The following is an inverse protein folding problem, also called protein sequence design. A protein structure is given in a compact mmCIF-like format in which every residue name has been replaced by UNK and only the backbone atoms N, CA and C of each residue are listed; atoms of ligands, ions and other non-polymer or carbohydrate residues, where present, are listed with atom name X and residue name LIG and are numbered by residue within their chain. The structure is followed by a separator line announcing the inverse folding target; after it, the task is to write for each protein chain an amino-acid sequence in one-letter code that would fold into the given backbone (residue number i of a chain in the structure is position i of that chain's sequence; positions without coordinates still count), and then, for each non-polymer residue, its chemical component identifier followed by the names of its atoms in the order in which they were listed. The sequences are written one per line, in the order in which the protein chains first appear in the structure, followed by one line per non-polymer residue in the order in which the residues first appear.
data_IF_893420516423
#
_entry.id   IF_893420516423
#
_cell.length_a   1.000
_cell.length_b   1.000
_cell.length_c   1.000
_cell.angle_alpha   90.00
_cell.angle_beta   90.00
_cell.angle_gamma   90.00
#
_symmetry.space_group_name_H-M   'P 1'
#
loop_
_entity.id
_entity.type
_entity.pdbx_description
1 polymer ?
#
# COMPACT_ATOMS: atom_id res chain seq x y z
N UNK A 1 -18.07 -6.58 -14.52
CA UNK A 1 -19.20 -5.55 -15.61
C UNK A 1 -18.92 -6.61 -16.41
N UNK A 2 -19.98 -6.42 -17.82
CA UNK A 2 -20.25 -6.84 -19.23
C UNK A 2 -19.51 -5.89 -20.35
N UNK A 3 -19.88 -6.60 -21.59
CA UNK A 3 -18.99 -5.93 -22.54
C UNK A 3 -19.53 -4.30 -22.59
N UNK A 4 -20.79 -4.16 -22.23
CA UNK A 4 -21.35 -2.87 -22.54
C UNK A 4 -21.32 -2.09 -21.18
N UNK A 5 -20.48 -2.61 -20.59
CA UNK A 5 -19.93 -2.05 -18.84
C UNK A 5 -20.89 -1.60 -18.21
N UNK A 6 -22.06 -2.35 -17.84
CA UNK A 6 -23.12 -2.58 -17.05
C UNK A 6 -22.21 -3.54 -15.75
N UNK A 7 -22.67 -2.83 -15.02
CA UNK A 7 -21.93 -3.92 -13.09
C UNK A 7 -23.03 -4.41 -12.96
N UNK A 8 -22.48 -6.02 -12.90
CA UNK A 8 -23.65 -6.90 -13.15
C UNK A 8 -23.88 -7.49 -11.24
N UNK A 9 -22.49 -7.42 -10.55
CA UNK A 9 -22.25 -7.55 -9.20
C UNK A 9 -21.06 -7.11 -8.35
N UNK A 10 -21.48 -6.67 -7.13
CA UNK A 10 -20.43 -5.91 -5.67
C UNK A 10 -20.37 -6.68 -4.83
N UNK A 11 -19.12 -6.74 -4.60
CA UNK A 11 -19.06 -7.75 -3.41
C UNK A 11 -18.46 -6.28 -2.45
N UNK A 12 -18.48 -5.56 -1.19
CA UNK A 12 -17.37 -5.02 -0.19
C UNK A 12 -17.40 -5.07 0.97
N UNK A 13 -16.07 -4.91 1.24
CA UNK A 13 -15.94 -5.37 2.83
C UNK A 13 -15.19 -4.88 3.63
N UNK A 14 -15.50 -4.27 4.60
CA UNK A 14 -14.55 -3.20 5.53
C UNK A 14 -13.18 -3.84 6.30
N UNK A 15 -12.73 -2.92 6.89
CA UNK A 15 -11.29 -3.70 7.73
C UNK A 15 -10.54 -2.40 8.35
N UNK A 16 -9.85 -2.84 9.21
CA UNK A 16 -9.76 -2.26 10.53
C UNK A 16 -8.73 -1.08 9.81
N UNK A 17 -9.39 0.37 10.71
CA UNK A 17 -8.26 1.23 11.15
C UNK A 17 -7.93 1.49 12.02
N UNK A 18 -6.05 1.08 12.01
CA UNK A 18 -5.66 1.25 13.62
C UNK A 18 -4.48 2.34 13.33
N UNK A 19 -4.73 2.74 15.25
CA UNK A 19 -4.68 4.30 14.96
C UNK A 19 -3.67 3.87 16.19
N UNK A 20 -2.20 3.61 16.20
CA UNK A 20 -1.38 3.34 17.50
C UNK A 20 -0.89 4.69 18.32
N UNK A 21 -1.32 5.81 17.81
CA UNK A 21 -0.90 7.36 18.34
C UNK A 21 -2.09 7.96 17.55
N UNK A 22 -2.05 9.54 18.00
CA UNK A 22 -3.12 10.37 17.73
C UNK A 22 -2.20 10.97 16.09
N UNK A 23 -2.98 10.87 15.06
CA UNK A 23 -2.10 11.09 13.78
C UNK A 23 -1.59 10.05 13.09
N UNK A 24 -1.35 8.92 13.52
CA UNK A 24 -0.52 7.48 12.72
C UNK A 24 -1.68 7.16 12.35
N UNK A 25 -2.18 6.52 11.03
CA UNK A 25 -2.78 5.87 10.59
C UNK A 25 -2.41 4.07 9.65
N UNK A 26 -2.69 3.17 10.36
CA UNK A 26 -2.07 1.99 10.15
C UNK A 26 -2.97 1.01 9.53
N UNK A 27 -2.70 -0.07 8.63
CA UNK A 27 -3.77 -1.04 8.16
C UNK A 27 -2.63 -2.00 8.23
N UNK A 28 -3.42 -3.59 8.69
CA UNK A 28 -3.02 -5.01 8.53
C UNK A 28 -2.88 -5.27 6.86
N UNK A 29 -1.48 -5.37 6.06
CA UNK A 29 -1.55 -5.84 5.16
C UNK A 29 -2.22 -7.43 4.76
N UNK A 30 -2.06 -8.03 5.57
CA UNK A 30 -3.08 -9.78 5.71
C UNK A 30 -4.13 -9.09 5.56
N UNK A 31 -4.70 -8.43 6.32
CA UNK A 31 -6.49 -7.97 6.09
C UNK A 31 -6.97 -7.23 5.25
N UNK A 32 -5.61 -6.29 4.56
CA UNK A 32 -6.09 -5.61 3.05
C UNK A 32 -5.91 -6.92 2.37
N UNK A 33 -5.18 -7.98 1.85
CA UNK A 33 -5.01 -8.91 1.45
C UNK A 33 -6.61 -9.72 1.61
N UNK A 34 -6.63 -10.02 2.76
CA UNK A 34 -7.83 -11.37 2.96
C UNK A 34 -9.29 -10.66 2.54
N UNK A 35 -9.62 -9.21 2.90
CA UNK A 35 -10.82 -8.46 2.63
C UNK A 35 -10.76 -8.25 0.79
N UNK A 36 -9.67 -8.56 -0.09
CA UNK A 36 -10.00 -7.89 -1.03
C UNK A 36 -10.13 -9.24 -2.21
N UNK A 37 -9.24 -10.28 -1.16
CA UNK A 37 -9.37 -11.78 -1.65
C UNK A 37 -10.93 -11.97 -1.62
N UNK A 38 -11.64 -12.09 -0.39
CA UNK A 38 -12.58 -12.62 -0.31
C UNK A 38 -14.10 -12.04 -0.95
N UNK A 39 -13.85 -10.52 -0.86
CA UNK A 39 -14.68 -9.79 -2.18
C UNK A 39 -14.48 -10.55 -3.40
N UNK A 40 -13.40 -10.45 -3.88
CA UNK A 40 -13.52 -11.38 -5.28
C UNK A 40 -14.38 -12.89 -5.25
N UNK A 41 -14.11 -13.37 -4.58
CA UNK A 41 -14.60 -14.75 -4.51
C UNK A 41 -15.60 -14.53 -4.28
N UNK A 42 -16.21 -13.78 -3.47
CA UNK A 42 -17.80 -13.46 -3.27
C UNK A 42 -18.59 -12.78 -4.80
N UNK A 43 -18.04 -12.15 -5.35
CA UNK A 43 -18.72 -11.51 -6.55
C UNK A 43 -19.12 -12.25 -7.43
N UNK A 44 -18.02 -12.94 -7.28
CA UNK A 44 -18.10 -14.02 -8.74
C UNK A 44 -18.44 -15.11 -7.82
N UNK A 45 -19.24 -15.30 -6.62
CA UNK A 45 -20.43 -16.48 -6.42
C UNK A 45 -21.76 -16.27 -6.50
N UNK A 46 -21.91 -14.44 -5.89
CA UNK A 46 -23.61 -14.11 -5.74
C UNK A 46 -23.66 -13.69 -7.46
N UNK A 47 -23.21 -13.88 -8.69
CA UNK A 47 -23.10 -13.48 -9.49
C UNK A 47 -23.21 -14.84 -10.58
N UNK A 48 -22.87 -16.18 -9.91
CA UNK A 48 -23.04 -17.86 -10.68
C UNK A 48 -22.14 -17.33 -11.85
N UNK A 49 -20.49 -16.68 -11.45
CA UNK A 49 -19.72 -16.80 -12.75
C UNK A 49 -18.39 -17.48 -12.46
N UNK A 50 -17.85 -18.00 -13.23
CA UNK A 50 -16.68 -19.15 -13.20
C UNK A 50 -15.28 -18.29 -13.75
N UNK A 51 -14.68 -18.07 -13.42
CA UNK A 51 -13.06 -17.88 -13.85
C UNK A 51 -12.85 -17.83 -15.53
N UNK A 52 -13.32 -18.45 -15.97
CA UNK A 52 -13.14 -19.07 -17.69
C UNK A 52 -13.99 -17.84 -18.19
N UNK A 53 -15.05 -17.38 -17.40
CA UNK A 53 -15.69 -16.39 -18.03
C UNK A 53 -15.44 -14.93 -18.22
N UNK A 54 -14.06 -14.88 -17.29
CA UNK A 54 -13.31 -13.35 -16.88
C UNK A 54 -12.13 -13.43 -17.89
N UNK A 55 -12.41 -12.24 -18.61
CA UNK A 55 -11.43 -11.92 -19.64
C UNK A 55 -10.18 -10.86 -18.67
N UNK A 56 -10.30 -10.34 -18.21
CA UNK A 56 -9.12 -9.92 -17.59
C UNK A 56 -9.66 -9.52 -15.89
N UNK A 57 -8.68 -8.74 -15.34
CA UNK A 57 -8.63 -8.32 -13.70
C UNK A 57 -7.88 -7.11 -13.69
N UNK A 58 -9.12 -5.50 -13.66
CA UNK A 58 -8.50 -4.49 -13.08
C UNK A 58 -8.79 -4.30 -11.54
N UNK A 59 -6.96 -3.40 -11.34
CA UNK A 59 -6.75 -3.26 -9.84
C UNK A 59 -6.53 -1.67 -10.30
N UNK A 60 -7.23 -1.26 -9.01
CA UNK A 60 -6.99 0.22 -8.60
C UNK A 60 -7.24 -0.09 -7.06
N UNK A 61 -6.51 1.23 -6.38
CA UNK A 61 -6.18 0.86 -4.98
C UNK A 61 -5.78 2.77 -4.36
N UNK A 62 -6.00 2.51 -2.97
CA UNK A 62 -5.45 3.74 -2.29
C UNK A 62 -4.15 3.88 -2.78
N UNK A 63 -3.43 4.97 -3.00
CA UNK A 63 -2.47 5.30 -3.52
C UNK A 63 -1.77 5.83 -2.26
N UNK A 64 -0.21 5.69 -2.58
CA UNK A 64 0.89 6.55 -1.76
C UNK A 64 0.61 5.75 -0.22
N UNK A 65 -0.17 4.61 0.34
CA UNK A 65 -0.44 3.65 1.49
C UNK A 65 1.39 2.59 0.84
N UNK A 66 2.64 2.18 1.80
CA UNK A 66 3.21 1.64 2.02
C UNK A 66 3.35 0.60 2.71
N UNK A 67 3.59 -0.13 2.09
CA UNK A 67 4.09 -1.59 2.12
C UNK A 67 5.18 -2.64 2.33
N UNK A 68 6.03 -3.39 3.29
CA UNK A 68 7.69 -3.48 3.20
C UNK A 68 7.42 -4.86 3.20
N UNK A 69 7.60 -5.64 2.84
CA UNK A 69 7.70 -7.23 3.06
C UNK A 69 9.00 -8.34 2.82
N UNK A 70 8.85 -8.96 3.20
CA UNK A 70 10.32 -10.01 3.05
C UNK A 70 9.94 -10.88 1.55
N UNK A 71 10.85 -10.91 0.93
CA UNK A 71 10.93 -11.45 -0.18
C UNK A 71 10.32 -13.10 -0.63
N UNK A 72 11.10 -13.57 0.78
CA UNK A 72 11.31 -15.02 0.21
C UNK A 72 9.84 -15.40 1.28
N UNK A 73 9.35 -14.85 2.18
CA UNK A 73 7.89 -15.14 2.69
C UNK A 73 6.73 -14.58 2.29
N UNK A 74 6.88 -13.60 1.67
CA UNK A 74 5.53 -12.48 1.30
C UNK A 74 5.30 -12.10 2.98
N UNK A 75 6.04 -12.16 4.23
CA UNK A 75 5.54 -11.53 5.34
C UNK A 75 5.80 -10.19 5.38
N UNK A 76 4.66 -9.23 5.71
CA UNK A 76 5.13 -8.04 5.91
C UNK A 76 6.20 -7.89 7.36
N UNK A 77 7.07 -6.66 7.24
CA UNK A 77 8.06 -6.91 8.19
C UNK A 77 7.17 -5.75 9.03
N UNK A 78 6.43 -4.77 8.93
CA UNK A 78 5.29 -3.77 9.69
C UNK A 78 4.09 -3.63 9.00
N UNK A 79 2.69 -2.84 9.73
CA UNK A 79 1.91 -2.52 9.10
C UNK A 79 1.92 -1.85 7.80
N UNK A 80 0.83 -1.69 7.33
CA UNK A 80 1.06 -0.64 5.51
C UNK A 80 0.88 0.63 7.06
N UNK A 81 1.45 1.60 6.04
CA UNK A 81 1.73 3.21 6.80
C UNK A 81 0.66 3.83 5.72
N UNK A 82 -0.15 3.96 6.53
CA UNK A 82 -1.43 4.68 5.28
C UNK A 82 -1.03 6.08 4.61
N UNK A 83 -1.51 6.51 3.83
CA UNK A 83 -1.17 7.90 2.99
C UNK A 83 -1.62 9.32 4.02
N UNK A 84 -2.55 8.40 4.64
CA UNK A 84 -3.46 9.94 5.89
C UNK A 84 -2.07 9.86 6.92
N UNK A 85 -1.09 9.11 7.19
CA UNK A 85 -0.09 9.16 8.41
C UNK A 85 0.57 10.22 8.44
N UNK A 86 0.75 10.68 9.40
CA UNK A 86 1.40 12.11 9.41
C UNK A 86 2.96 11.76 10.44
N UNK A 87 3.15 10.60 10.64
CA UNK A 87 4.23 9.89 11.52
C UNK A 87 5.80 10.70 10.98
N UNK A 88 5.76 10.99 9.62
CA UNK A 88 7.28 11.18 9.21
C UNK A 88 7.52 12.96 8.51
N UNK A 89 6.27 13.75 9.28
CA UNK A 89 6.39 15.03 9.66
C UNK A 89 7.81 15.65 10.17
N UNK A 90 8.45 15.21 10.42
CA UNK A 90 9.95 15.91 11.06
C UNK A 90 10.63 15.36 10.13
N UNK A 91 10.69 14.09 9.20
CA UNK A 91 11.73 13.76 7.92
C UNK A 91 11.26 14.69 7.27
N UNK A 92 10.57 14.75 6.55
CA UNK A 92 9.77 15.79 5.87
C UNK A 92 10.03 17.57 6.33
N UNK A 93 10.40 17.75 7.35
CA UNK A 93 11.13 19.03 7.87
C UNK A 93 12.56 19.06 7.52
N UNK A 94 13.30 17.77 8.26
CA UNK A 94 14.93 17.76 7.20
C UNK A 94 14.68 17.99 6.03
N UNK A 95 13.83 17.47 5.10
CA UNK A 95 14.39 16.99 3.33
C UNK A 95 14.13 19.13 3.12
N UNK A 96 12.99 19.57 3.94
CA UNK A 96 12.73 21.06 3.52
C UNK A 96 14.28 22.05 3.97
N UNK A 97 14.67 21.62 5.00
CA UNK A 97 15.85 22.48 5.47
C UNK A 97 17.03 22.32 5.18
N UNK A 98 16.72 21.18 4.40
CA UNK A 98 17.96 20.58 3.37
C UNK A 98 18.00 21.38 1.91
N UNK A 99 16.85 22.14 1.67
CA UNK A 99 17.05 23.01 0.83
C UNK A 99 16.55 22.25 -0.85
N UNK A 100 15.72 20.93 -0.32
CA UNK A 100 15.11 19.91 -1.62
C UNK A 100 13.94 19.82 -1.70
N UNK A 101 13.56 21.15 -1.82
CA UNK A 101 11.91 21.61 -2.07
C UNK A 101 11.81 22.12 -4.24
N UNK A 102 12.34 22.59 -4.30
CA UNK A 102 12.32 23.09 -5.52
C UNK A 102 13.34 21.10 -6.39
N UNK A 103 14.00 21.03 -5.99
CA UNK A 103 14.33 19.51 -6.99
C UNK A 103 13.18 18.47 -6.82
N UNK A 104 12.39 18.18 -5.57
CA UNK A 104 11.48 17.41 -5.47
C UNK A 104 10.26 17.73 -6.77
N UNK A 105 9.99 19.09 -6.28
CA UNK A 105 8.63 19.73 -6.84
C UNK A 105 9.42 19.33 -8.91
N UNK A 106 10.30 19.58 -8.85
CA UNK A 106 10.66 19.74 -10.63
C UNK A 106 10.81 17.97 -10.52
N UNK A 107 11.50 17.36 -10.29
CA UNK A 107 11.57 15.97 -10.70
C UNK A 107 10.11 14.84 -10.29
N UNK A 108 9.66 15.60 -9.51
CA UNK A 108 8.31 14.38 -9.10
C UNK A 108 7.02 15.17 -9.48
N UNK A 109 7.19 16.19 -9.87
CA UNK A 109 5.58 17.08 -9.71
C UNK A 109 4.76 16.85 -7.84
N UNK A 110 5.64 16.72 -7.14
CA UNK A 110 4.93 16.76 -5.63
C UNK A 110 5.76 17.87 -5.01
N UNK A 111 4.75 17.49 -3.84
CA UNK A 111 5.59 19.15 -2.46
C UNK A 111 5.92 17.87 -1.51
N UNK A 112 6.34 18.77 -0.38
CA UNK A 112 7.31 17.50 0.77
C UNK A 112 6.20 17.47 1.72
N UNK A 113 5.41 16.26 2.15
CA UNK A 113 4.58 16.44 2.90
C UNK A 113 4.49 14.54 3.26
N UNK A 114 4.28 14.53 4.69
CA UNK A 114 3.50 13.05 5.12
C UNK A 114 2.49 12.14 4.02
N UNK A 115 2.14 12.85 3.25
CA UNK A 115 1.46 12.08 2.38
C UNK A 115 2.01 10.81 1.51
N UNK A 116 3.28 11.29 1.12
CA UNK A 116 4.16 10.29 -0.25
C UNK A 116 4.92 9.40 0.41
N UNK A 117 5.05 8.09 -0.15
CA UNK A 117 5.38 6.90 0.54
C UNK A 117 6.90 6.83 0.58
N UNK A 118 7.39 7.49 -0.14
CA UNK A 118 9.04 7.85 0.00
C UNK A 118 10.01 7.67 1.31
N UNK A 119 9.04 8.58 2.41
CA UNK A 119 9.08 9.19 3.60
C UNK A 119 8.97 7.90 4.86
N UNK A 120 7.73 6.77 4.53
CA UNK A 120 7.24 6.01 4.98
C UNK A 120 8.05 4.64 4.56
N UNK A 121 8.28 4.51 3.54
CA UNK A 121 9.81 3.47 3.54
C UNK A 121 10.83 3.77 4.22
N UNK A 122 11.40 4.91 4.26
CA UNK A 122 12.53 5.40 5.30
C UNK A 122 12.30 5.31 6.87
N UNK A 123 11.16 5.47 6.94
CA UNK A 123 11.41 5.05 8.58
C UNK A 123 10.67 3.86 8.87
N UNK A 124 10.17 3.20 7.80
CA UNK A 124 10.31 1.32 8.41
C UNK A 124 11.53 1.41 8.57
N UNK A 125 12.42 1.25 7.18
CA UNK A 125 13.55 0.99 7.37
C UNK A 125 14.73 1.35 8.52
N UNK A 126 14.29 2.61 9.22
CA UNK A 126 14.82 3.32 10.33
C UNK A 126 14.25 2.83 11.66
N UNK A 127 12.99 2.05 11.78
CA UNK A 127 12.62 1.58 13.02
C UNK A 127 12.13 0.00 12.78
N UNK A 128 12.50 -0.84 12.18
CA UNK A 128 12.22 -2.14 11.57
C UNK A 128 14.01 -2.43 12.22
N UNK A 129 14.57 -3.45 13.04
CA UNK A 129 15.96 -3.88 13.59
C UNK A 129 16.39 -4.23 12.12
N UNK A 130 17.35 -4.17 11.56
CA UNK A 130 18.37 -5.21 10.86
C UNK A 130 17.70 -4.81 9.40
N UNK A 131 16.39 -4.19 8.94
CA UNK A 131 15.93 -3.77 7.58
C UNK A 131 16.29 -3.04 6.71
N UNK A 132 17.50 -2.40 6.89
CA UNK A 132 18.27 -1.69 6.18
C UNK A 132 19.34 -2.30 5.26
N UNK A 133 20.03 -3.59 6.34
CA UNK A 133 21.30 -4.49 5.93
C UNK A 133 20.16 -5.27 4.46
N UNK A 134 19.08 -6.03 5.06
CA UNK A 134 18.29 -6.91 5.04
C UNK A 134 17.68 -6.36 2.91
N UNK A 135 17.24 -4.81 3.16
CA UNK A 135 16.63 -4.64 2.03
C UNK A 135 17.90 -4.39 0.89
N UNK A 136 19.49 -3.75 1.25
CA UNK A 136 20.58 -3.78 0.47
C UNK A 136 21.04 -5.25 0.03
N UNK A 137 20.57 -6.09 0.59
CA UNK A 137 20.64 -7.56 -0.09
C UNK A 137 19.72 -8.18 -1.00
N UNK A 138 18.27 -7.76 -0.89
CA UNK A 138 17.48 -7.94 -1.79
C UNK A 138 16.82 -8.74 -1.67
N UNK A 139 16.48 -8.91 -0.24
CA UNK A 139 15.60 -9.51 0.90
C UNK A 139 14.37 -8.97 0.94
N UNK A 140 14.37 -7.70 1.00
CA UNK A 140 12.77 -7.03 1.25
C UNK A 140 12.61 -6.20 -0.62
N UNK A 141 11.14 -6.27 0.00
CA UNK A 141 10.66 -5.72 -1.29
C UNK A 141 9.00 -4.23 -0.97
N UNK A 142 9.78 -3.52 -1.27
CA UNK A 142 8.62 -2.39 -1.78
C UNK A 142 7.38 -2.35 -2.43
N UNK A 143 6.82 -2.18 -1.82
CA UNK A 143 5.11 -1.71 -2.90
C UNK A 143 4.20 -0.50 -2.22
N UNK A 144 3.16 0.05 -3.12
CA UNK A 144 1.87 0.69 -2.95
C UNK A 144 0.87 -0.92 -2.99
N UNK A 145 0.18 -0.67 -2.21
CA UNK A 145 -1.22 -1.67 -2.41
C UNK A 145 -1.47 -2.21 -3.85
N UNK A 146 -1.52 -1.80 -4.92
CA UNK A 146 -1.88 -2.82 -6.45
C UNK A 146 -0.26 -3.39 -6.40
N UNK A 147 0.90 -2.97 -6.00
CA UNK A 147 2.22 -3.73 -6.06
C UNK A 147 1.54 -5.17 -4.99
N UNK A 148 1.29 -5.02 -3.89
CA UNK A 148 0.90 -5.96 -2.90
C UNK A 148 0.14 -6.67 -3.41
N UNK A 149 -1.15 -6.51 -4.01
CA UNK A 149 -2.42 -7.16 -4.32
C UNK A 149 -1.79 -7.73 -5.92
N UNK A 150 -1.04 -7.18 -6.60
CA UNK A 150 -0.25 -8.36 -7.58
C UNK A 150 0.90 -9.11 -7.28
N UNK A 151 1.40 -8.88 -6.40
CA UNK A 151 2.84 -10.16 -5.84
C UNK A 151 2.34 -11.22 -4.67
N UNK A 152 1.11 -11.02 -4.98
CA UNK A 152 0.49 -12.25 -3.75
C UNK A 152 0.03 -12.83 -4.59
#
# INVERSE_FOLDING_TARGET
MDHDANIISVSQREFEQIYPKPGWVEHDPMEIWATQSSTLVEVLAKADISSDQIAAIGITNQRETTIVWEKETGKPIYNAIVWQCRRTAEICEHLKRDGLEDYIRSNTGLVIDPYFSGTKVKWILDHVEGSRERARRGELLFGTVDTCLSGK
#
